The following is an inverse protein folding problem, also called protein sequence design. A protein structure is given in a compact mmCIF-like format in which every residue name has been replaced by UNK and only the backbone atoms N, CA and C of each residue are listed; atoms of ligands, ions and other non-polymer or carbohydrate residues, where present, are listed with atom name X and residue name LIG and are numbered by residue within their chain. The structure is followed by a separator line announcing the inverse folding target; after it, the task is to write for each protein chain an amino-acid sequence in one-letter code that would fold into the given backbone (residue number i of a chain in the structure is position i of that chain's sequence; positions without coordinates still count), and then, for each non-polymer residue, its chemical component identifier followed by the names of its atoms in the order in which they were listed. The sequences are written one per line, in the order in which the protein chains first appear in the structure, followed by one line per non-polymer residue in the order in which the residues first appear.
data_IF_674186948276
#
_entry.id   IF_674186948276
#
_cell.length_a   1.000
_cell.length_b   1.000
_cell.length_c   1.000
_cell.angle_alpha   90.00
_cell.angle_beta   90.00
_cell.angle_gamma   90.00
#
_symmetry.space_group_name_H-M   'P 1'
#
loop_
_entity.id
_entity.type
_entity.pdbx_description
1 polymer ?
#
# COMPACT_ATOMS: atom_id res chain seq x y z
N UNK A 1 8.90 -56.02 -17.34
CA UNK A 1 10.05 -55.96 -16.45
C UNK A 1 10.53 -54.67 -15.82
N UNK A 2 10.60 -54.93 -14.44
CA UNK A 2 10.94 -53.53 -13.57
C UNK A 2 12.35 -53.42 -13.87
N UNK A 3 13.04 -52.19 -13.54
CA UNK A 3 13.50 -52.23 -11.74
C UNK A 3 12.48 -50.39 -11.83
N UNK A 4 11.81 -49.80 -10.57
CA UNK A 4 11.87 -49.91 -9.17
C UNK A 4 13.36 -49.52 -8.25
N UNK A 5 13.23 -48.17 -8.28
CA UNK A 5 14.43 -47.67 -7.62
C UNK A 5 13.77 -47.27 -6.19
N UNK A 6 13.58 -48.08 -5.37
CA UNK A 6 13.78 -47.54 -4.13
C UNK A 6 15.06 -46.48 -3.28
N UNK A 7 14.63 -45.49 -3.04
CA UNK A 7 15.61 -44.40 -2.58
C UNK A 7 14.98 -44.39 -0.98
N UNK A 8 15.77 -44.32 -0.18
CA UNK A 8 15.69 -44.46 1.31
C UNK A 8 15.40 -43.21 1.98
N UNK A 9 14.92 -42.79 2.62
CA UNK A 9 14.53 -41.70 3.19
C UNK A 9 15.50 -41.48 4.41
N UNK A 10 16.45 -40.55 4.84
CA UNK A 10 17.25 -40.48 6.08
C UNK A 10 16.26 -40.27 6.77
N UNK A 11 16.20 -40.89 8.18
CA UNK A 11 15.05 -40.45 9.51
C UNK A 11 15.52 -39.19 10.03
N UNK A 12 14.16 -38.34 10.18
CA UNK A 12 14.09 -37.81 11.25
C UNK A 12 13.97 -37.68 12.00
N UNK A 13 15.42 -38.54 12.88
CA UNK A 13 15.42 -38.33 14.26
C UNK A 13 15.77 -37.41 15.08
N UNK A 14 15.06 -37.08 16.19
CA UNK A 14 15.39 -36.21 17.10
C UNK A 14 16.17 -34.95 17.05
N UNK A 15 15.37 -33.44 16.87
CA UNK A 15 15.99 -32.51 17.53
C UNK A 15 16.45 -32.59 19.61
N UNK A 16 17.28 -32.95 19.57
CA UNK A 16 17.50 -32.67 20.98
C UNK A 16 16.82 -31.76 22.00
N UNK A 17 15.69 -31.79 23.01
CA UNK A 17 15.34 -31.34 23.79
C UNK A 17 15.63 -30.27 24.26
N UNK A 18 16.59 -30.18 24.67
CA UNK A 18 18.08 -29.00 25.20
C UNK A 18 17.71 -27.68 24.20
N UNK A 19 17.69 -27.62 22.70
CA UNK A 19 17.88 -26.98 21.80
C UNK A 19 16.42 -25.80 21.94
N UNK A 20 15.51 -27.06 22.02
CA UNK A 20 14.20 -26.40 22.20
C UNK A 20 13.96 -25.26 23.54
N UNK A 21 14.41 -26.02 24.42
CA UNK A 21 14.59 -24.88 25.50
C UNK A 21 15.33 -23.58 25.52
N UNK A 22 16.53 -23.69 24.35
CA UNK A 22 17.44 -22.62 24.79
C UNK A 22 16.50 -21.15 23.55
N UNK A 23 15.84 -21.94 22.92
CA UNK A 23 15.39 -21.10 21.53
C UNK A 23 14.08 -20.41 22.20
N UNK A 24 13.19 -21.35 23.34
CA UNK A 24 12.44 -20.03 23.73
C UNK A 24 13.15 -19.35 24.76
N UNK A 25 13.80 -19.26 25.22
CA UNK A 25 13.98 -18.47 26.43
C UNK A 25 15.07 -17.01 25.32
N UNK A 26 15.90 -17.21 24.21
CA UNK A 26 16.08 -16.05 23.92
C UNK A 26 15.29 -15.33 22.83
N UNK A 27 13.52 -16.02 23.05
CA UNK A 27 12.38 -15.37 22.43
C UNK A 27 11.89 -14.25 23.49
N UNK A 28 11.68 -14.76 24.74
CA UNK A 28 11.46 -14.12 25.86
C UNK A 28 12.49 -12.67 26.24
N UNK A 29 13.54 -12.72 26.47
CA UNK A 29 14.38 -11.65 26.19
C UNK A 29 14.70 -10.57 25.29
N UNK A 30 13.76 -10.52 23.98
CA UNK A 30 13.96 -9.84 23.14
C UNK A 30 12.64 -9.19 23.27
N UNK A 31 11.57 -9.63 24.02
CA UNK A 31 10.12 -8.86 24.07
C UNK A 31 10.42 -8.00 25.40
N UNK A 32 11.29 -7.90 26.25
CA UNK A 32 11.28 -6.91 27.03
C UNK A 32 12.33 -5.62 26.50
N UNK A 33 12.87 -5.64 25.56
CA UNK A 33 13.82 -4.69 25.55
C UNK A 33 13.02 -3.61 24.43
N UNK A 34 11.95 -4.20 23.61
CA UNK A 34 10.84 -3.26 22.74
C UNK A 34 9.87 -2.66 23.45
N UNK A 35 9.38 -2.57 24.72
CA UNK A 35 8.16 -2.15 25.12
C UNK A 35 9.01 -0.73 26.22
N UNK A 36 10.33 -0.55 26.39
CA UNK A 36 10.68 0.27 27.29
C UNK A 36 11.32 1.70 26.08
N UNK A 37 11.35 1.33 25.23
CA UNK A 37 11.76 2.48 24.28
C UNK A 37 10.53 3.21 23.81
N UNK A 38 9.32 2.83 23.49
CA UNK A 38 8.53 3.57 22.60
C UNK A 38 7.79 4.91 23.60
N UNK A 39 7.88 4.13 25.01
CA UNK A 39 7.53 5.51 25.89
C UNK A 39 7.62 6.84 26.46
N UNK A 40 9.36 6.90 25.88
CA UNK A 40 10.24 7.94 25.68
C UNK A 40 9.88 8.75 24.64
N UNK A 41 9.96 7.68 23.58
CA UNK A 41 9.84 8.87 22.21
C UNK A 41 7.96 9.42 21.60
N UNK A 42 7.25 9.34 22.60
CA UNK A 42 5.88 9.67 22.75
C UNK A 42 5.94 10.79 23.44
N UNK A 43 6.69 11.08 24.80
CA UNK A 43 6.57 12.15 25.77
C UNK A 43 7.31 12.93 25.11
N UNK A 44 8.79 13.47 24.88
CA UNK A 44 9.37 14.30 24.08
C UNK A 44 8.35 14.74 22.63
N UNK A 45 7.64 14.20 21.73
CA UNK A 45 6.39 15.18 20.99
C UNK A 45 5.62 15.80 21.63
N UNK A 46 5.21 15.65 22.77
CA UNK A 46 4.06 16.29 23.57
C UNK A 46 4.46 17.68 23.75
N UNK A 47 5.68 17.79 24.16
CA UNK A 47 6.28 19.30 24.73
C UNK A 47 6.25 20.12 23.43
N UNK A 48 6.89 19.34 22.42
CA UNK A 48 7.09 20.57 21.27
C UNK A 48 6.16 20.83 20.54
N UNK A 49 4.62 20.74 20.28
CA UNK A 49 3.31 20.95 20.20
C UNK A 49 2.59 21.85 20.86
N UNK A 50 3.51 22.49 22.23
CA UNK A 50 2.52 23.31 22.69
C UNK A 50 3.66 25.08 22.54
N UNK A 51 5.03 24.95 22.40
CA UNK A 51 5.57 25.99 21.53
C UNK A 51 5.30 27.00 20.33
N UNK A 52 4.11 26.04 19.28
CA UNK A 52 4.23 26.50 18.25
C UNK A 52 2.18 27.26 17.71
N UNK A 53 1.63 27.28 19.10
CA UNK A 53 0.45 27.68 18.86
C UNK A 53 0.27 29.28 19.61
N UNK A 54 1.47 29.62 19.97
CA UNK A 54 1.26 31.44 19.89
C UNK A 54 1.89 32.44 19.01
N UNK A 55 2.03 31.96 17.72
CA UNK A 55 2.71 33.41 17.08
C UNK A 55 1.62 33.14 15.51
N UNK A 56 0.57 33.45 16.00
CA UNK A 56 -0.49 33.59 14.82
C UNK A 56 -1.90 34.62 15.82
N UNK A 57 -1.04 35.80 16.32
CA UNK A 57 -2.10 36.71 17.00
C UNK A 57 -1.44 37.96 17.02
N UNK A 58 -1.20 38.46 15.89
CA UNK A 58 -0.22 40.38 15.24
C UNK A 58 -0.56 40.11 14.10
N UNK A 59 -1.54 40.75 13.49
CA UNK A 59 -2.09 41.38 12.08
C UNK A 59 -2.68 42.31 12.37
N UNK A 60 -2.47 43.22 12.52
CA UNK A 60 -3.48 44.56 12.62
C UNK A 60 -4.63 44.79 12.21
N UNK A 61 -5.41 44.67 13.57
CA UNK A 61 -7.06 45.50 14.02
C UNK A 61 -6.14 47.12 13.47
N UNK A 62 -7.27 47.59 11.65
CA UNK A 62 -6.95 48.93 11.95
C UNK A 62 -8.20 48.85 10.25
N UNK A 63 -9.16 49.01 11.11
CA UNK A 63 -10.36 49.95 10.31
C UNK A 63 -11.40 49.29 10.61
N UNK A 64 -12.59 49.68 11.74
CA UNK A 64 -13.72 50.19 11.59
C UNK A 64 -14.85 51.03 11.26
N UNK A 65 -15.22 50.24 10.37
CA UNK A 65 -17.00 51.02 9.44
C UNK A 65 -16.36 52.28 8.99
N UNK A 66 -17.31 52.39 8.19
CA UNK A 66 -18.68 52.95 8.36
C UNK A 66 -19.58 51.64 6.92
N UNK A 67 -20.72 51.03 6.89
CA UNK A 67 -21.96 50.86 6.12
C UNK A 67 -23.13 50.02 7.16
N UNK A 68 -23.83 50.70 8.21
CA UNK A 68 -24.70 49.65 8.34
C UNK A 68 -25.92 49.60 7.64
N UNK A 69 -25.86 49.77 6.63
CA UNK A 69 -26.78 49.42 5.62
C UNK A 69 -26.67 48.09 4.75
N UNK A 70 -25.64 47.41 4.62
CA UNK A 70 -25.24 45.81 3.85
C UNK A 70 -25.08 45.02 4.87
N UNK A 71 -25.95 45.30 5.73
CA UNK A 71 -25.64 44.20 6.79
C UNK A 71 -27.62 43.24 6.38
N UNK A 72 -28.09 43.89 6.07
CA UNK A 72 -29.55 43.06 5.68
C UNK A 72 -29.69 42.22 4.54
N UNK A 73 -28.96 42.57 3.62
CA UNK A 73 -28.72 41.89 2.10
C UNK A 73 -27.80 40.64 1.93
N UNK A 74 -26.95 40.60 3.59
CA UNK A 74 -26.18 39.29 3.64
C UNK A 74 -27.36 38.23 4.13
N UNK A 75 -28.07 38.14 5.22
CA UNK A 75 -28.80 37.61 5.57
C UNK A 75 -30.05 37.04 5.04
N UNK A 76 -30.63 37.91 3.95
CA UNK A 76 -31.20 37.33 3.03
C UNK A 76 -30.87 36.90 1.99
N UNK A 77 -29.80 36.73 1.92
CA UNK A 77 -28.69 36.06 0.75
C UNK A 77 -28.06 34.42 1.18
N UNK A 78 -27.99 34.39 2.23
CA UNK A 78 -27.61 33.05 3.43
C UNK A 78 -29.06 32.51 3.43
N UNK A 79 -29.93 32.69 3.69
CA UNK A 79 -31.24 32.11 3.76
C UNK A 79 -31.70 31.66 2.54
N UNK A 80 -31.87 32.14 1.27
CA UNK A 80 -31.87 32.25 0.06
C UNK A 80 -31.20 31.13 -0.50
N UNK A 81 -29.60 30.88 -0.31
CA UNK A 81 -29.13 29.59 -0.68
C UNK A 81 -28.53 28.74 0.19
N UNK A 82 -29.25 28.55 1.20
CA UNK A 82 -29.16 27.86 2.18
C UNK A 82 -27.18 27.41 2.23
N UNK A 83 -26.86 26.75 3.49
CA UNK A 83 -25.52 26.33 3.84
C UNK A 83 -25.06 25.57 2.60
N UNK A 84 -24.65 26.28 1.80
CA UNK A 84 -23.73 25.94 0.40
C UNK A 84 -22.79 24.73 1.17
N UNK A 85 -23.07 23.22 0.78
CA UNK A 85 -22.43 22.35 1.67
C UNK A 85 -20.93 22.63 0.94
N UNK A 86 -20.13 22.67 2.07
CA UNK A 86 -18.70 23.21 1.76
C UNK A 86 -18.14 21.62 0.70
N UNK A 87 -17.31 22.76 -0.04
CA UNK A 87 -17.31 21.97 -1.37
C UNK A 87 -16.56 20.56 -0.37
N UNK A 88 -16.96 19.41 -0.83
CA UNK A 88 -16.81 18.43 0.03
C UNK A 88 -15.44 18.54 -1.32
N UNK A 89 -14.55 18.50 -0.32
CA UNK A 89 -12.86 18.08 -1.18
C UNK A 89 -13.12 17.58 -2.65
N UNK A 90 -13.10 17.95 -3.84
CA UNK A 90 -13.48 17.58 -4.62
C UNK A 90 -12.31 15.66 -4.28
N UNK A 91 -12.51 14.92 -4.82
CA UNK A 91 -11.97 13.65 -4.74
C UNK A 91 -10.50 14.00 -5.29
N UNK A 92 -9.32 14.02 -4.56
CA UNK A 92 -8.08 15.53 -4.99
C UNK A 92 -7.37 14.41 -6.46
N UNK A 93 -8.23 14.67 -7.50
CA UNK A 93 -7.64 14.11 -8.91
C UNK A 93 -6.08 13.85 -8.84
N UNK A 94 -5.33 12.78 -8.38
CA UNK A 94 -4.50 12.70 -8.02
C UNK A 94 -3.60 12.28 -9.41
N UNK A 95 -3.89 13.00 -10.54
CA UNK A 95 -3.35 12.84 -11.75
C UNK A 95 -2.05 13.67 -12.53
N UNK A 96 -1.57 14.84 -11.79
CA UNK A 96 -0.78 15.71 -12.56
C UNK A 96 0.24 16.72 -11.55
N UNK A 97 0.55 15.69 -10.59
CA UNK A 97 1.86 16.30 -9.69
C UNK A 97 2.21 15.57 -8.49
N UNK A 98 1.93 13.90 -8.59
CA UNK A 98 2.11 12.89 -8.04
C UNK A 98 3.11 12.43 -9.32
N UNK A 99 4.92 12.54 -8.85
CA UNK A 99 5.49 11.48 -9.73
C UNK A 99 5.22 10.23 -9.50
N UNK A 100 5.08 9.32 -10.43
CA UNK A 100 4.45 8.12 -10.32
C UNK A 100 5.35 7.30 -8.68
N UNK A 101 4.25 7.23 -7.88
CA UNK A 101 4.44 6.89 -6.49
C UNK A 101 4.88 5.70 -6.13
N UNK A 102 4.40 4.20 -7.28
CA UNK A 102 4.90 3.78 -7.54
C UNK A 102 5.81 3.12 -8.27
N UNK A 103 6.50 4.13 -9.23
CA UNK A 103 7.78 4.08 -9.45
C UNK A 103 9.09 4.47 -8.64
N UNK A 104 8.82 5.32 -8.16
CA UNK A 104 9.75 5.93 -7.11
C UNK A 104 9.95 4.63 -6.08
N UNK A 105 8.93 3.78 -5.59
CA UNK A 105 8.63 3.01 -4.08
C UNK A 105 9.63 1.87 -5.17
N UNK A 106 9.17 1.61 -6.17
CA UNK A 106 10.02 0.28 -7.08
C UNK A 106 11.84 0.63 -7.24
N UNK A 107 11.57 1.83 -7.55
CA UNK A 107 13.00 2.01 -7.56
C UNK A 107 14.06 1.74 -6.50
N UNK A 108 13.38 2.81 -5.35
CA UNK A 108 14.03 2.36 -3.87
C UNK A 108 14.35 0.95 -3.48
N UNK A 109 13.24 0.25 -4.10
CA UNK A 109 13.41 -1.08 -3.45
C UNK A 109 14.35 -2.18 -3.98
N UNK A 110 14.44 -2.08 -5.38
CA UNK A 110 15.12 -2.08 -6.20
C UNK A 110 16.51 -2.10 -6.36
N UNK A 111 16.87 -1.35 -5.54
CA UNK A 111 18.01 -1.07 -5.13
C UNK A 111 18.57 -1.83 -3.73
N UNK A 112 17.67 -2.23 -3.29
CA UNK A 112 17.89 -2.52 -2.31
C UNK A 112 18.06 -4.60 -2.29
N UNK A 113 16.95 -4.55 -3.19
CA UNK A 113 16.69 -5.83 -3.44
C UNK A 113 16.53 -6.14 -5.39
N UNK A 114 18.28 -6.23 -5.52
CA UNK A 114 17.88 -6.23 -7.19
C UNK A 114 17.59 -7.43 -7.55
N UNK A 115 16.47 -7.83 -8.43
CA UNK A 115 16.18 -8.45 -8.97
C UNK A 115 15.02 -9.55 -8.05
N UNK A 116 15.12 -9.13 -7.04
CA UNK A 116 14.18 -10.43 -5.70
C UNK A 116 13.05 -9.94 -5.45
N UNK A 117 12.49 -8.83 -6.30
CA UNK A 117 10.94 -8.31 -5.78
C UNK A 117 10.11 -9.05 -6.74
N UNK A 118 9.09 -9.43 -5.58
CA UNK A 118 8.14 -10.54 -6.33
C UNK A 118 7.09 -9.69 -6.55
N UNK A 119 6.59 -8.88 -5.62
CA UNK A 119 5.22 -7.88 -5.17
C UNK A 119 5.95 -6.90 -4.50
N UNK A 120 5.26 -5.46 -4.67
CA UNK A 120 4.82 -4.69 -3.45
C UNK A 120 3.65 -4.53 -3.43
N UNK A 121 3.28 -4.44 -2.38
CA UNK A 121 1.39 -3.99 -1.94
C UNK A 121 1.33 -2.96 -0.98
N UNK A 122 0.56 -2.40 -1.67
CA UNK A 122 0.52 -0.73 -1.17
C UNK A 122 -1.19 -1.02 -0.48
N UNK A 123 -1.77 -1.10 0.79
CA UNK A 123 -3.24 -0.36 0.83
C UNK A 123 -3.25 0.50 2.02
N UNK A 124 -4.23 0.32 2.55
CA UNK A 124 -4.96 1.01 4.32
C UNK A 124 -4.00 0.86 5.34
N UNK A 125 -3.15 -0.64 5.30
CA UNK A 125 -2.40 -0.57 6.66
C UNK A 125 -1.01 -0.75 6.32
N UNK A 126 -0.67 -0.71 5.07
CA UNK A 126 0.90 -0.18 4.78
C UNK A 126 1.69 -0.66 3.54
N UNK A 127 2.91 -0.75 3.32
CA UNK A 127 3.39 -1.42 2.84
C UNK A 127 3.78 -3.04 2.89
N UNK A 128 3.19 -3.71 2.07
CA UNK A 128 3.92 -4.96 2.32
C UNK A 128 5.13 -5.57 1.05
N UNK A 129 5.96 -5.83 0.96
CA UNK A 129 7.28 -6.62 0.05
C UNK A 129 7.50 -7.80 0.49
N UNK A 130 7.08 -8.44 -0.80
CA UNK A 130 7.12 -9.97 -1.17
C UNK A 130 8.26 -10.05 -2.27
N UNK A 131 9.38 -11.05 -1.40
CA UNK A 131 10.20 -10.83 -1.83
C UNK A 131 10.61 -12.46 -2.99
N UNK A 132 11.17 -12.62 -3.74
CA UNK A 132 11.50 -14.20 -3.92
C UNK A 132 12.68 -15.23 -3.29
N UNK A 133 12.89 -15.88 -2.77
CA UNK A 133 13.72 -16.96 -2.49
C UNK A 133 15.13 -16.71 -3.16
N UNK A 134 15.36 -16.44 -4.57
CA UNK A 134 16.26 -16.22 -5.27
C UNK A 134 16.00 -15.11 -6.12
N UNK A 135 17.05 -14.65 -6.32
CA UNK A 135 17.13 -13.09 -7.80
C UNK A 135 17.01 -13.91 -8.77
N UNK A 136 15.75 -13.14 -9.75
CA UNK A 136 15.37 -13.52 -11.06
C UNK A 136 16.98 -12.83 -12.04
N UNK A 137 16.78 -13.67 -12.82
CA UNK A 137 17.56 -14.03 -13.62
C UNK A 137 17.46 -12.48 -14.98
N UNK A 138 15.80 -12.47 -14.60
CA UNK A 138 15.53 -11.04 -15.40
C UNK A 138 14.91 -10.50 -15.22
N UNK A 139 14.78 -9.23 -14.21
CA UNK A 139 13.49 -8.30 -13.41
C UNK A 139 12.25 -8.44 -14.25
N UNK A 140 11.98 -8.66 -15.62
CA UNK A 140 10.82 -8.05 -16.08
C UNK A 140 10.28 -7.01 -16.71
N UNK A 141 9.35 -7.06 -16.85
CA UNK A 141 8.77 -5.18 -16.89
C UNK A 141 7.91 -5.10 -15.60
N UNK A 142 8.40 -3.89 -15.40
CA UNK A 142 7.46 -3.78 -14.14
C UNK A 142 5.93 -3.29 -14.33
N UNK A 143 5.15 -3.07 -13.56
CA UNK A 143 3.13 -2.20 -13.83
C UNK A 143 3.21 -2.45 -12.48
N UNK A 144 2.01 -1.35 -12.26
CA UNK A 144 1.45 -1.64 -11.54
C UNK A 144 -0.16 -1.94 -11.21
N UNK A 145 -0.72 -2.62 -10.56
CA UNK A 145 -1.81 -2.79 -10.95
C UNK A 145 -3.08 -2.50 -9.50
N UNK A 146 -4.20 -1.74 -10.27
CA UNK A 146 -5.14 -1.04 -8.62
C UNK A 146 -6.03 -2.51 -8.85
N UNK A 147 -6.52 -2.85 -7.47
CA UNK A 147 -7.09 -4.06 -7.15
C UNK A 147 -8.26 -3.55 -6.48
N UNK A 148 -9.37 -3.29 -6.34
CA UNK A 148 -10.45 -2.31 -5.62
C UNK A 148 -11.38 -3.78 -6.03
N UNK A 149 -11.97 -4.40 -4.24
CA UNK A 149 -12.69 -5.18 -3.92
C UNK A 149 -13.45 -4.83 -2.89
N UNK A 150 -14.69 -5.46 -2.30
CA UNK A 150 -15.90 -5.19 -1.48
C UNK A 150 -14.75 -4.81 0.12
N UNK A 151 -13.56 -5.22 0.52
CA UNK A 151 -12.67 -5.09 1.57
C UNK A 151 -12.08 -3.50 1.30
N UNK A 152 -11.57 -3.04 -0.11
CA UNK A 152 -10.89 -1.87 -0.02
C UNK A 152 -9.99 -1.93 -1.30
N UNK A 153 -9.52 -1.05 -2.07
CA UNK A 153 -8.38 -0.74 -3.37
C UNK A 153 -7.08 -1.07 -2.31
N UNK A 154 -6.53 -1.69 -3.31
CA UNK A 154 -5.16 -1.85 -3.06
C UNK A 154 -4.11 -1.96 -4.15
N UNK A 155 -2.57 -1.53 -4.25
CA UNK A 155 -2.40 -1.50 -5.51
C UNK A 155 -0.80 -2.18 -5.33
N UNK A 156 -0.61 -3.09 -6.71
CA UNK A 156 0.01 -4.16 -6.70
C UNK A 156 1.06 -3.59 -7.33
N UNK A 157 2.32 -3.30 -6.91
CA UNK A 157 3.41 -3.45 -8.05
C UNK A 157 4.00 -4.85 -8.50
N UNK A 158 4.37 -5.43 -9.27
CA UNK A 158 4.56 -6.24 -9.76
C UNK A 158 5.27 -6.12 -11.34
N UNK A 159 6.11 -7.10 -11.67
CA UNK A 159 6.80 -7.72 -12.66
C UNK A 159 5.82 -8.88 -14.43
N UNK A 160 6.09 -8.59 -15.21
CA UNK A 160 5.53 -10.00 -16.31
C UNK A 160 6.43 -10.92 -15.53
N UNK A 161 5.65 -12.12 -15.70
CA UNK A 161 5.48 -13.48 -14.97
C UNK A 161 5.81 -13.79 -13.65
N UNK A 162 5.84 -12.81 -12.92
CA UNK A 162 5.34 -12.95 -11.51
C UNK A 162 3.75 -13.88 -11.50
N UNK A 163 3.83 -14.58 -10.20
CA UNK A 163 2.54 -14.50 -9.75
C UNK A 163 2.54 -14.04 -8.76
N UNK A 164 0.79 -13.68 -8.32
CA UNK A 164 0.50 -12.72 -7.03
C UNK A 164 -1.15 -13.64 -6.96
N UNK A 165 -1.18 -12.61 -5.52
CA UNK A 165 -2.43 -12.91 -5.05
C UNK A 165 -3.56 -11.89 -5.65
N UNK A 166 -4.72 -12.28 -6.11
CA UNK A 166 -5.40 -11.53 -6.18
C UNK A 166 -6.83 -12.10 -5.96
N UNK A 167 -7.53 -11.35 -4.95
CA UNK A 167 -9.07 -11.99 -4.49
C UNK A 167 -9.00 -13.62 -3.80
N UNK A 168 -7.78 -13.89 -3.04
CA UNK A 168 -7.77 -15.35 -2.84
C UNK A 168 -7.49 -16.54 -4.07
N UNK A 169 -6.97 -15.98 -5.28
CA UNK A 169 -6.33 -16.72 -6.45
C UNK A 169 -5.35 -16.40 -6.77
N UNK A 170 -4.16 -17.46 -7.02
CA UNK A 170 -3.19 -17.38 -7.38
C UNK A 170 -3.45 -17.37 -8.70
N UNK A 171 -2.28 -15.90 -9.49
CA UNK A 171 -2.24 -15.32 -11.06
C UNK A 171 -1.33 -14.77 -11.46
N UNK A 172 -0.79 -15.37 -12.50
CA UNK A 172 0.09 -15.21 -13.19
C UNK A 172 0.24 -13.96 -13.98
N UNK A 173 1.01 -12.62 -13.74
CA UNK A 173 0.80 -11.63 -14.66
C UNK A 173 1.61 -11.87 -15.65
N UNK A 174 0.99 -11.67 -16.95
CA UNK A 174 1.62 -11.45 -18.41
C UNK A 174 1.28 -10.10 -19.05
N UNK A 175 2.32 -8.92 -18.68
CA UNK A 175 2.28 -7.74 -19.94
C UNK A 175 3.31 -8.05 -20.78
N UNK A 176 2.13 -7.59 -21.94
CA UNK A 176 3.01 -7.49 -23.25
C UNK A 176 3.37 -6.01 -23.90
N UNK A 177 4.21 -6.51 -25.15
CA UNK A 177 4.64 -5.35 -25.86
C UNK A 177 3.50 -4.53 -26.80
N UNK A 178 2.69 -3.07 -25.80
CA UNK A 178 1.56 -2.67 -26.08
C UNK A 178 1.42 -2.12 -25.15
N UNK A 179 1.33 -2.93 -23.73
CA UNK A 179 0.85 -2.67 -22.48
C UNK A 179 -0.66 -3.01 -22.16
N UNK A 180 -0.96 -4.44 -22.85
CA UNK A 180 -1.88 -5.35 -22.71
C UNK A 180 -1.55 -6.01 -21.51
N UNK A 181 -2.27 -6.26 -20.46
CA UNK A 181 -1.91 -7.15 -19.32
C UNK A 181 -2.79 -8.14 -18.90
N UNK A 182 -2.73 -9.05 -18.93
CA UNK A 182 -3.73 -10.53 -18.72
C UNK A 182 -2.60 -10.68 -17.19
N UNK A 183 -3.59 -11.41 -16.80
CA UNK A 183 -3.69 -11.77 -15.46
C UNK A 183 -4.46 -13.55 -15.57
N UNK A 184 -3.44 -14.65 -15.17
CA UNK A 184 -4.14 -15.87 -15.49
C UNK A 184 -3.78 -16.44 -14.39
N UNK A 185 -4.96 -17.42 -14.07
CA UNK A 185 -5.09 -18.18 -12.95
C UNK A 185 -6.10 -19.55 -13.24
N UNK A 186 -6.18 -20.50 -12.07
CA UNK A 186 -6.82 -21.40 -12.88
C UNK A 186 -8.15 -21.27 -13.01
N UNK A 187 -8.92 -20.08 -12.01
CA UNK A 187 -10.15 -19.97 -11.83
C UNK A 187 -10.70 -18.44 -12.06
N UNK A 188 -8.91 -17.63 -12.48
CA UNK A 188 -9.19 -16.32 -12.51
C UNK A 188 -8.54 -16.46 -13.65
N UNK A 189 -9.47 -15.06 -14.78
CA UNK A 189 -9.03 -14.88 -16.01
C UNK A 189 -8.97 -13.14 -16.06
N UNK A 190 -8.27 -12.49 -16.41
CA UNK A 190 -8.76 -10.70 -16.20
C UNK A 190 -7.85 -10.67 -17.98
N UNK A 191 -8.37 -9.39 -18.58
CA UNK A 191 -7.42 -8.53 -19.29
C UNK A 191 -7.71 -7.58 -19.30
N UNK A 192 -6.95 -6.08 -19.35
CA UNK A 192 -6.82 -5.11 -19.27
C UNK A 192 -7.53 -4.23 -20.79
N UNK A 193 -7.47 -5.22 -21.90
CA UNK A 193 -8.33 -4.91 -23.09
C UNK A 193 -9.81 -5.42 -23.01
N UNK A 194 -10.52 -6.25 -21.79
CA UNK A 194 -11.57 -6.52 -21.36
C UNK A 194 -12.58 -6.01 -20.24
N UNK A 195 -13.37 -5.61 -20.65
CA UNK A 195 -14.24 -4.71 -19.68
C UNK A 195 -14.64 -5.48 -18.72
N UNK A 196 -14.76 -6.86 -18.93
CA UNK A 196 -15.42 -8.09 -18.23
C UNK A 196 -14.77 -8.03 -16.73
N UNK A 197 -15.36 -7.76 -15.73
CA UNK A 197 -14.85 -7.92 -14.43
C UNK A 197 -14.54 -9.37 -14.10
N UNK A 198 -13.01 -10.26 -13.54
CA UNK A 198 -13.16 -11.44 -13.47
C UNK A 198 -14.06 -11.92 -12.46
N UNK A 199 -14.18 -11.46 -11.62
CA UNK A 199 -15.57 -11.53 -10.35
C UNK A 199 -16.83 -10.13 -9.88
N UNK A 200 -17.47 -10.99 -9.39
CA UNK A 200 -18.43 -9.99 -9.10
C UNK A 200 -17.83 -8.71 -7.85
N UNK A 201 -17.86 -7.40 -7.69
CA UNK A 201 -17.58 -6.79 -6.97
C UNK A 201 -15.84 -6.39 -6.91
N UNK A 202 -14.93 -7.23 -8.11
CA UNK A 202 -14.10 -6.81 -8.45
C UNK A 202 -14.00 -5.65 -9.30
N UNK A 203 -12.56 -4.99 -9.55
CA UNK A 203 -11.93 -3.82 -10.39
C UNK A 203 -10.62 -4.13 -10.47
N UNK A 204 -10.27 -4.11 -11.42
CA UNK A 204 -9.32 -4.04 -11.74
C UNK A 204 -8.45 -3.02 -12.89
N UNK A 205 -7.52 -2.61 -12.14
CA UNK A 205 -6.91 -1.49 -13.63
C UNK A 205 -4.93 -1.54 -13.55
N UNK A 206 -4.90 -1.45 -14.62
CA UNK A 206 -2.96 -1.83 -14.94
C UNK A 206 -2.50 -0.35 -15.43
N UNK A 207 -1.56 -0.26 -14.75
CA UNK A 207 -0.80 0.64 -15.79
C UNK A 207 0.64 0.47 -15.42
N UNK A 208 1.23 0.82 -16.44
CA UNK A 208 2.93 1.02 -17.03
C UNK A 208 3.82 1.84 -15.89
N UNK A 209 5.02 1.17 -15.47
CA UNK A 209 5.73 2.05 -14.80
C UNK A 209 6.82 2.18 -15.37
#
# INVERSE_FOLDING_TARGET
MKPENNREHPGADSVPPELIRALVRLREADVSVSSATEDAIFQAGKERMAAIREKRASRSLSWLFPSLAAAACITLAWLALGPAKPPGNPPSSPLAREEDAAAIILREFSALYPNQINAIVQDGQGIELSLADQPYAEPGKPLALTVCDPGGCREIITFSGREIEIAGHAVTVHAENGGRVILDGERFRWSSDLKENPAPGIRIESRKL
#
